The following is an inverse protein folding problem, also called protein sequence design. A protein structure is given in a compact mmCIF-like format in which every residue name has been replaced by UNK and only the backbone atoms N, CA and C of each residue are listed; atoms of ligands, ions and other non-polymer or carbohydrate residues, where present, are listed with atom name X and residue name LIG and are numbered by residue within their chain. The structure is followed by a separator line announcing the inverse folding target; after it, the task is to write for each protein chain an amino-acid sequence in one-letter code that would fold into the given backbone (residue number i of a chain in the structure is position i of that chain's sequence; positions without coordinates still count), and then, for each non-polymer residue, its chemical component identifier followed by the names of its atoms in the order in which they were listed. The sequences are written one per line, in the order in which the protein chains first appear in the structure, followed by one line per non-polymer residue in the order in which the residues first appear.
data_IF_242122756039
#
_entry.id   IF_242122756039
#
_cell.length_a   1.000
_cell.length_b   1.000
_cell.length_c   1.000
_cell.angle_alpha   90.00
_cell.angle_beta   90.00
_cell.angle_gamma   90.00
#
_symmetry.space_group_name_H-M   'P 1'
#
loop_
_entity.id
_entity.type
_entity.pdbx_description
1 polymer ?
#
# COMPACT_ATOMS: atom_id res chain seq x y z
N UNK A 1 89.00 -43.23 2.69
CA UNK A 1 88.87 -42.85 2.09
C UNK A 1 87.48 -42.53 2.59
N UNK A 2 86.86 -41.68 2.84
CA UNK A 2 85.38 -41.45 3.24
C UNK A 2 84.59 -42.18 2.31
N UNK A 3 83.28 -43.03 2.98
CA UNK A 3 81.94 -42.29 2.64
C UNK A 3 81.10 -42.74 3.61
N UNK A 4 79.88 -42.76 4.50
CA UNK A 4 79.11 -42.82 4.81
C UNK A 4 77.91 -42.01 4.14
N UNK A 5 76.71 -42.87 3.94
CA UNK A 5 75.56 -41.73 4.33
C UNK A 5 74.04 -42.77 4.40
N UNK A 6 73.30 -42.40 5.67
CA UNK A 6 72.87 -41.24 5.98
C UNK A 6 71.19 -42.04 6.07
N UNK A 7 70.40 -42.06 7.20
CA UNK A 7 69.47 -42.89 7.53
C UNK A 7 68.23 -41.11 7.74
N UNK A 8 67.01 -41.47 7.22
CA UNK A 8 66.31 -40.42 6.16
C UNK A 8 65.59 -40.11 8.04
N UNK A 9 65.27 -39.18 8.65
CA UNK A 9 64.28 -38.75 9.58
C UNK A 9 62.89 -38.48 8.89
N UNK A 10 61.83 -38.70 9.68
CA UNK A 10 60.14 -38.46 9.51
C UNK A 10 60.07 -37.40 8.58
N UNK A 11 59.63 -37.09 7.70
CA UNK A 11 58.19 -36.28 7.28
C UNK A 11 57.35 -35.63 8.29
N UNK A 12 57.80 -34.41 9.31
CA UNK A 12 56.49 -33.37 9.92
C UNK A 12 55.95 -33.33 8.82
N UNK A 13 54.91 -33.41 8.81
CA UNK A 13 53.78 -32.70 7.49
C UNK A 13 53.20 -31.80 8.54
N UNK A 14 53.21 -30.02 8.62
CA UNK A 14 53.00 -29.48 8.66
C UNK A 14 51.49 -29.06 8.21
N UNK A 15 50.55 -29.54 9.12
CA UNK A 15 49.25 -28.76 8.46
C UNK A 15 48.46 -27.07 8.10
N UNK A 16 48.96 -27.04 7.15
CA UNK A 16 49.14 -25.44 6.84
C UNK A 16 46.98 -24.98 7.06
N UNK A 17 46.53 -24.69 8.08
CA UNK A 17 45.39 -24.22 7.90
C UNK A 17 45.24 -22.79 7.22
N UNK A 18 44.79 -22.68 5.83
CA UNK A 18 44.31 -21.20 5.37
C UNK A 18 43.28 -20.23 6.16
N UNK A 19 43.69 -19.60 6.41
CA UNK A 19 42.74 -18.75 6.64
C UNK A 19 41.27 -18.40 5.75
N UNK A 20 39.76 -18.71 6.10
CA UNK A 20 38.85 -19.56 5.47
C UNK A 20 38.46 -17.49 5.34
N UNK A 21 38.64 -17.10 4.11
CA UNK A 21 38.42 -15.44 3.86
C UNK A 21 36.96 -15.78 3.98
N UNK A 22 36.57 -14.70 4.88
CA UNK A 22 34.89 -15.27 4.83
C UNK A 22 34.18 -13.07 3.80
N UNK A 23 34.75 -13.26 3.25
CA UNK A 23 34.31 -12.63 1.93
C UNK A 23 32.37 -12.64 2.56
N UNK A 24 32.22 -11.55 3.69
CA UNK A 24 30.81 -11.00 3.72
C UNK A 24 30.42 -10.53 2.37
N UNK A 25 29.99 -10.44 1.34
CA UNK A 25 29.20 -10.18 0.29
C UNK A 25 28.32 -8.97 0.80
N UNK A 26 29.02 -7.65 1.05
CA UNK A 26 28.20 -6.67 1.81
C UNK A 26 26.77 -6.38 0.92
N UNK A 27 25.93 -7.08 1.23
CA UNK A 27 24.68 -6.78 0.92
C UNK A 27 24.58 -5.29 0.41
N UNK A 28 24.28 -5.37 -0.95
CA UNK A 28 24.21 -3.86 -1.34
C UNK A 28 23.05 -2.93 -0.90
N UNK A 29 23.03 -2.27 -0.12
CA UNK A 29 22.61 -1.53 1.11
C UNK A 29 21.13 -1.15 0.11
N UNK A 30 20.04 -0.80 -0.02
CA UNK A 30 19.08 -0.32 -0.60
C UNK A 30 19.35 0.81 -1.14
N UNK A 31 18.71 1.19 -2.28
CA UNK A 31 19.00 2.85 -2.40
C UNK A 31 18.44 3.89 -1.58
N UNK A 32 18.91 4.92 -0.92
CA UNK A 32 18.26 5.55 -0.33
C UNK A 32 17.15 6.07 -0.98
N UNK A 33 16.15 5.91 -0.40
CA UNK A 33 14.79 6.62 -1.02
C UNK A 33 14.88 7.87 -0.64
N UNK A 34 15.26 8.82 -2.02
CA UNK A 34 15.17 9.96 -2.04
C UNK A 34 13.81 10.49 -2.10
N UNK A 35 13.12 10.61 -1.78
CA UNK A 35 11.53 10.80 -1.88
C UNK A 35 11.68 12.45 -1.06
N UNK A 36 10.40 13.05 -1.82
CA UNK A 36 10.52 14.17 -1.23
C UNK A 36 10.29 14.56 0.69
N UNK A 37 11.07 15.54 0.62
CA UNK A 37 10.67 16.23 1.90
C UNK A 37 9.20 15.95 2.59
N UNK A 38 9.17 15.26 3.89
CA UNK A 38 7.43 16.16 4.17
C UNK A 38 7.23 17.29 4.59
N UNK A 39 6.17 17.46 3.54
CA UNK A 39 5.45 18.93 3.45
C UNK A 39 6.24 19.52 1.64
N UNK A 40 7.26 19.25 1.27
CA UNK A 40 7.44 20.04 -0.29
C UNK A 40 6.58 20.00 -1.49
N UNK A 41 5.98 18.95 -1.32
CA UNK A 41 4.90 18.56 -2.02
C UNK A 41 3.48 18.48 -1.77
N UNK A 42 2.41 19.37 -2.20
CA UNK A 42 0.97 18.67 -1.91
C UNK A 42 0.86 17.36 -1.40
N UNK A 43 -0.07 16.84 -0.51
CA UNK A 43 -0.88 15.44 -0.48
C UNK A 43 -1.40 15.49 -1.64
N UNK A 44 -1.47 14.56 -2.54
CA UNK A 44 -2.38 14.05 -3.67
C UNK A 44 -2.77 12.40 -3.43
N UNK A 45 -3.81 12.24 -4.04
CA UNK A 45 -3.74 10.70 -4.47
C UNK A 45 -2.94 9.56 -4.62
N UNK A 46 -2.99 8.42 -4.31
CA UNK A 46 -1.66 7.91 -4.04
C UNK A 46 -1.42 7.32 -5.91
N UNK A 47 -2.61 7.46 -6.30
CA UNK A 47 -2.68 7.24 -8.10
C UNK A 47 -2.28 8.42 -9.19
N UNK A 48 -2.12 9.23 -8.98
CA UNK A 48 -0.89 10.87 -8.86
C UNK A 48 0.32 10.27 -8.66
N UNK A 49 0.69 9.91 -7.28
CA UNK A 49 1.91 10.38 -6.43
C UNK A 49 2.90 8.98 -7.06
N UNK A 50 2.61 8.10 -6.89
CA UNK A 50 2.91 6.84 -7.04
C UNK A 50 2.25 5.78 -8.17
N UNK A 51 2.02 6.25 -9.23
CA UNK A 51 2.00 4.95 -10.07
C UNK A 51 2.38 3.87 -10.53
N UNK A 52 3.54 3.91 -10.22
CA UNK A 52 4.27 2.60 -10.32
C UNK A 52 4.13 1.52 -9.28
N UNK A 53 3.89 1.96 -8.33
CA UNK A 53 3.28 1.03 -7.02
C UNK A 53 1.52 0.04 -7.50
N UNK A 54 2.36 -1.04 -7.95
CA UNK A 54 1.16 -1.88 -8.26
C UNK A 54 1.30 -3.16 -7.07
N UNK A 55 0.40 -3.76 -6.83
CA UNK A 55 0.05 -5.23 -6.33
C UNK A 55 -1.36 -5.50 -7.06
N UNK A 56 -1.59 -6.71 -7.44
CA UNK A 56 -3.36 -7.23 -7.52
C UNK A 56 -4.15 -6.57 -6.87
N UNK A 57 -4.28 -5.87 -5.69
CA UNK A 57 -5.41 -5.50 -5.37
C UNK A 57 -6.01 -3.87 -5.80
N UNK A 58 -4.41 -3.30 -5.62
CA UNK A 58 -4.57 -2.33 -6.55
C UNK A 58 -5.48 -2.45 -7.78
N UNK A 59 -4.78 -3.56 -8.75
CA UNK A 59 -4.94 -3.51 -10.40
C UNK A 59 -6.95 -4.06 -10.73
N UNK A 60 -7.02 -4.83 -9.33
CA UNK A 60 -8.17 -5.52 -8.76
C UNK A 60 -9.15 -3.78 -9.01
N UNK A 61 -8.94 -2.84 -8.54
CA UNK A 61 -9.46 -1.59 -7.96
C UNK A 61 -9.80 -0.50 -9.14
N UNK A 62 -8.94 -0.48 -10.26
CA UNK A 62 -8.63 0.41 -11.32
C UNK A 62 -10.08 -0.14 -12.14
N UNK A 63 -10.51 -0.77 -11.97
CA UNK A 63 -12.11 -1.09 -12.56
C UNK A 63 -13.29 0.27 -11.84
N UNK A 64 -12.92 0.35 -10.55
CA UNK A 64 -14.03 1.22 -9.63
C UNK A 64 -13.14 2.75 -9.29
N UNK A 65 -11.97 2.97 -10.27
CA UNK A 65 -11.52 4.54 -10.43
C UNK A 65 -12.06 5.50 -11.19
N UNK A 66 -12.64 6.32 -11.11
CA UNK A 66 -13.26 7.39 -11.97
C UNK A 66 -12.02 8.68 -12.36
N UNK A 67 -11.33 8.90 -13.38
CA UNK A 67 -11.32 9.24 -13.64
C UNK A 67 -11.94 11.17 -13.67
N UNK A 68 -11.29 12.24 -13.66
CA UNK A 68 -11.79 13.84 -14.39
C UNK A 68 -11.50 14.58 -15.21
N UNK A 69 -10.00 14.07 -15.66
CA UNK A 69 -9.24 15.19 -16.66
C UNK A 69 -10.59 14.62 -18.41
N UNK A 70 -10.53 15.74 -18.42
CA UNK A 70 -11.31 16.02 -20.23
C UNK A 70 -12.75 14.88 -20.02
N UNK A 71 -13.57 15.12 -19.08
CA UNK A 71 -14.65 14.45 -18.79
C UNK A 71 -15.66 15.74 -18.63
N UNK A 72 -17.14 15.91 -19.05
CA UNK A 72 -18.28 16.51 -18.75
C UNK A 72 -18.62 17.23 -17.20
N UNK A 73 -18.93 17.58 -16.93
CA UNK A 73 -19.64 17.23 -15.67
C UNK A 73 -21.42 16.95 -15.77
N UNK A 74 -21.33 15.89 -15.29
CA UNK A 74 -22.74 15.34 -15.35
C UNK A 74 -23.68 15.05 -14.47
N UNK A 75 -25.07 14.82 -14.09
CA UNK A 75 -25.85 14.48 -12.89
C UNK A 75 -25.02 12.54 -12.97
N UNK A 76 -25.44 11.94 -11.90
CA UNK A 76 -26.07 10.30 -12.20
C UNK A 76 -25.75 9.86 -13.04
N UNK A 77 -26.97 10.26 -13.59
CA UNK A 77 -28.16 9.27 -14.96
C UNK A 77 -27.09 9.94 -16.45
N UNK A 78 -25.99 10.58 -16.42
CA UNK A 78 -25.10 11.04 -17.34
C UNK A 78 -25.64 12.03 -17.99
N UNK A 79 -26.66 13.07 -17.35
CA UNK A 79 -26.78 14.44 -18.19
C UNK A 79 -26.04 15.38 -17.80
N UNK A 80 -25.53 16.02 -18.90
CA UNK A 80 -24.66 17.04 -19.00
C UNK A 80 -25.12 18.61 -18.19
N UNK A 81 -24.50 18.68 -17.14
CA UNK A 81 -24.84 19.92 -17.01
C UNK A 81 -24.15 21.19 -16.88
N UNK A 82 -25.26 22.13 -17.87
CA UNK A 82 -24.88 23.28 -18.42
C UNK A 82 -23.99 24.61 -17.46
N UNK A 83 -25.15 24.69 -16.51
CA UNK A 83 -23.84 25.82 -15.19
C UNK A 83 -24.76 24.85 -14.13
N UNK A 84 -23.67 24.71 -13.66
CA UNK A 84 -23.89 24.40 -11.95
C UNK A 84 -23.50 25.77 -10.83
N UNK A 85 -23.76 26.95 -11.20
CA UNK A 85 -23.63 27.74 -10.12
C UNK A 85 -25.12 28.50 -9.97
N UNK A 86 -26.01 28.64 -10.50
CA UNK A 86 -27.54 28.96 -10.30
C UNK A 86 -28.36 27.42 -10.10
N UNK A 87 -29.42 27.97 -9.31
CA UNK A 87 -30.68 26.95 -9.38
C UNK A 87 -31.82 27.41 -10.33
N UNK A 88 -33.20 26.29 -11.01
CA UNK A 88 -33.44 27.38 -11.48
C UNK A 88 -35.02 27.83 -11.26
N UNK A 89 -35.00 29.06 -11.37
CA UNK A 89 -36.00 30.15 -10.54
C UNK A 89 -36.61 30.58 -11.69
N UNK A 90 -37.71 31.30 -11.31
CA UNK A 90 -38.93 31.89 -11.41
C UNK A 90 -38.37 33.07 -12.12
N UNK A 91 -37.46 33.64 -13.03
CA UNK A 91 -37.07 34.74 -13.11
C UNK A 91 -35.95 35.16 -12.11
N UNK A 92 -34.81 36.06 -12.29
CA UNK A 92 -33.18 36.09 -11.96
C UNK A 92 -33.94 36.29 -10.67
N UNK A 93 -34.74 37.00 -9.80
CA UNK A 93 -34.67 37.02 -8.56
C UNK A 93 -36.01 36.43 -7.83
N UNK A 94 -36.79 35.54 -8.80
CA UNK A 94 -37.84 34.79 -8.55
C UNK A 94 -37.66 33.38 -7.22
N UNK A 95 -38.74 32.49 -6.90
CA UNK A 95 -38.54 31.12 -6.00
C UNK A 95 -38.00 29.88 -7.24
N UNK A 96 -37.33 29.30 -6.31
CA UNK A 96 -36.30 27.90 -6.94
C UNK A 96 -37.98 26.91 -7.35
N UNK A 97 -37.50 26.71 -8.49
CA UNK A 97 -38.16 25.50 -8.89
C UNK A 97 -38.35 24.29 -8.61
N UNK A 98 -39.57 23.15 -8.00
CA UNK A 98 -39.18 21.84 -7.79
C UNK A 98 -38.89 20.89 -8.64
N UNK A 99 -39.43 21.32 -10.33
CA UNK A 99 -38.35 20.79 -11.71
C UNK A 99 -37.45 20.65 -11.75
N UNK A 100 -36.15 21.20 -10.56
CA UNK A 100 -34.77 21.27 -10.47
C UNK A 100 -34.63 20.10 -10.52
N UNK A 101 -33.98 19.06 -11.13
CA UNK A 101 -33.70 17.77 -11.13
C UNK A 101 -32.22 17.95 -10.51
N UNK A 102 -31.56 18.65 -11.01
CA UNK A 102 -29.51 18.99 -11.01
C UNK A 102 -29.48 19.45 -9.34
N UNK A 103 -30.08 20.48 -8.91
CA UNK A 103 -29.93 20.80 -7.59
C UNK A 103 -30.90 19.42 -6.78
N UNK A 104 -32.07 18.88 -6.98
CA UNK A 104 -32.11 18.07 -6.02
C UNK A 104 -31.21 16.95 -6.10
N UNK A 105 -30.76 16.14 -7.00
CA UNK A 105 -30.03 15.47 -6.92
C UNK A 105 -28.56 15.60 -6.45
N UNK A 106 -27.88 16.98 -6.38
CA UNK A 106 -26.73 17.29 -6.00
C UNK A 106 -26.67 17.08 -4.08
N UNK A 107 -28.20 17.66 -4.45
CA UNK A 107 -28.48 18.05 -2.48
C UNK A 107 -28.96 17.09 -1.77
N UNK A 108 -29.48 15.78 -2.41
CA UNK A 108 -30.23 14.44 -2.39
C UNK A 108 -28.79 14.00 -2.06
N UNK A 109 -27.91 14.27 -2.70
CA UNK A 109 -26.36 13.11 -2.63
C UNK A 109 -25.51 13.54 -1.10
N UNK A 110 -25.44 15.07 -1.64
CA UNK A 110 -24.79 15.47 -0.19
C UNK A 110 -25.50 15.12 1.23
N UNK A 111 -27.35 15.43 1.20
CA UNK A 111 -27.42 15.07 2.31
C UNK A 111 -27.44 13.87 3.14
N UNK A 112 -27.16 12.90 2.13
CA UNK A 112 -26.60 11.24 2.49
C UNK A 112 -25.37 10.58 2.29
N UNK A 113 -24.65 11.82 2.38
CA UNK A 113 -23.00 11.67 2.16
C UNK A 113 -22.56 10.62 3.64
N UNK A 114 -23.43 10.90 4.97
CA UNK A 114 -23.20 10.65 6.11
C UNK A 114 -23.35 9.09 6.36
N UNK A 115 -22.89 7.61 6.46
CA UNK A 115 -22.60 6.80 7.06
C UNK A 115 -22.33 6.52 8.05
N UNK A 116 -22.92 5.81 9.35
CA UNK A 116 -22.68 5.52 10.76
C UNK A 116 -21.21 4.84 11.09
N UNK A 117 -20.23 5.71 11.66
CA UNK A 117 -19.05 4.97 11.92
C UNK A 117 -18.67 3.93 12.79
N UNK A 118 -17.96 3.49 12.72
CA UNK A 118 -17.44 1.70 13.56
C UNK A 118 -17.81 2.16 14.85
N UNK A 119 -18.34 1.21 15.58
CA UNK A 119 -18.81 1.37 17.27
C UNK A 119 -17.72 2.24 17.94
N UNK A 120 -16.81 1.50 17.67
CA UNK A 120 -15.50 1.61 18.26
C UNK A 120 -14.41 1.83 17.49
N UNK A 121 -12.96 2.77 17.41
CA UNK A 121 -12.33 2.94 16.54
C UNK A 121 -12.57 3.58 15.22
N UNK A 122 -13.63 4.81 15.30
CA UNK A 122 -13.78 5.31 14.50
C UNK A 122 -12.87 5.83 13.35
N UNK A 123 -11.70 6.72 13.84
CA UNK A 123 -10.76 7.47 13.77
C UNK A 123 -9.61 6.64 13.17
N UNK A 124 -9.67 6.77 11.92
CA UNK A 124 -8.20 6.06 11.80
C UNK A 124 -7.88 6.70 10.47
N UNK A 125 -6.21 6.10 10.20
CA UNK A 125 -5.67 6.25 8.74
C UNK A 125 -5.11 5.64 8.13
N UNK A 126 -5.69 4.91 6.97
CA UNK A 126 -5.12 3.65 6.20
C UNK A 126 -4.01 3.73 5.09
N UNK A 127 -3.24 2.80 4.78
CA UNK A 127 -2.67 2.65 3.78
C UNK A 127 -2.68 1.65 2.81
N UNK A 128 -1.93 1.63 1.26
CA UNK A 128 -1.63 0.22 0.62
C UNK A 128 -0.75 -0.13 0.76
N UNK A 129 -0.25 -1.17 1.04
CA UNK A 129 0.71 -1.95 1.08
C UNK A 129 1.25 -3.73 0.90
N UNK A 130 2.44 -4.35 1.08
CA UNK A 130 2.45 -5.80 0.85
C UNK A 130 3.01 -6.17 1.98
N UNK A 131 2.92 -7.43 1.98
CA UNK A 131 3.56 -8.45 3.26
C UNK A 131 4.12 -9.25 2.62
N UNK A 132 5.42 -9.70 3.15
CA UNK A 132 6.54 -10.84 2.98
C UNK A 132 7.28 -11.50 3.67
N UNK A 133 6.95 -13.09 4.03
CA UNK A 133 7.64 -13.71 5.00
C UNK A 133 8.78 -13.79 4.47
N UNK A 134 10.01 -13.79 5.72
CA UNK A 134 11.47 -13.80 5.09
C UNK A 134 11.73 -15.46 5.20
N UNK A 135 11.20 -15.75 5.58
CA UNK A 135 11.22 -17.81 5.73
C UNK A 135 9.46 -18.27 5.50
N UNK A 136 9.66 -19.45 4.74
CA UNK A 136 8.78 -20.14 5.10
C UNK A 136 8.51 -21.05 6.30
N UNK A 137 7.18 -21.03 6.66
CA UNK A 137 7.03 -21.10 7.74
C UNK A 137 6.17 -22.64 8.18
N UNK A 138 5.80 -23.34 7.21
CA UNK A 138 4.91 -24.57 7.35
C UNK A 138 4.88 -25.22 8.06
N UNK A 139 6.12 -25.86 8.76
CA UNK A 139 6.69 -26.48 10.33
C UNK A 139 5.62 -26.20 11.08
N UNK A 140 5.29 -25.07 11.16
CA UNK A 140 4.89 -24.35 12.56
C UNK A 140 3.16 -23.90 12.19
N UNK A 141 2.76 -23.39 10.98
CA UNK A 141 1.60 -22.94 10.48
C UNK A 141 0.90 -23.56 9.32
N UNK A 142 -0.21 -23.78 9.02
CA UNK A 142 -0.60 -24.34 7.43
C UNK A 142 -1.42 -22.90 6.88
N UNK A 143 -0.96 -21.25 7.95
CA UNK A 143 -1.57 -20.31 6.86
C UNK A 143 -0.83 -20.03 5.68
N UNK A 144 -1.61 -19.85 4.62
CA UNK A 144 -0.77 -19.86 2.92
C UNK A 144 0.01 -19.13 3.00
N UNK A 145 -0.13 -17.87 3.55
CA UNK A 145 0.54 -16.46 3.67
C UNK A 145 1.83 -16.59 3.96
N UNK A 146 2.21 -17.56 5.16
CA UNK A 146 3.16 -17.50 5.90
C UNK A 146 4.15 -18.94 5.02
N UNK A 147 3.56 -19.84 4.43
CA UNK A 147 4.23 -20.68 3.66
C UNK A 147 5.45 -20.62 2.45
N UNK A 148 5.27 -19.25 1.62
CA UNK A 148 5.87 -19.04 0.64
C UNK A 148 6.64 -17.49 0.54
N UNK A 149 7.83 -17.65 0.82
CA UNK A 149 8.63 -16.36 0.99
C UNK A 149 8.50 -15.47 -0.28
N UNK A 150 7.93 -16.00 -1.40
CA UNK A 150 7.75 -15.45 -2.95
C UNK A 150 6.54 -15.04 -3.21
N UNK A 151 5.21 -15.73 -2.24
CA UNK A 151 3.79 -15.64 -3.18
C UNK A 151 2.82 -14.36 -2.68
N UNK A 152 3.08 -13.38 -2.09
CA UNK A 152 2.32 -12.34 -2.24
C UNK A 152 2.58 -11.47 -2.80
N UNK A 153 3.38 -12.27 -4.08
CA UNK A 153 2.51 -11.54 -6.00
C UNK A 153 1.71 -12.67 -6.48
N UNK A 154 1.91 -13.73 -5.83
CA UNK A 154 0.74 -14.87 -6.46
C UNK A 154 -0.68 -15.13 -5.59
N UNK A 155 -0.64 -14.55 -4.48
CA UNK A 155 -2.04 -14.84 -3.74
C UNK A 155 -2.66 -13.56 -3.68
N UNK A 156 -3.44 -13.32 -4.44
CA UNK A 156 -4.56 -12.15 -4.58
C UNK A 156 -5.68 -11.86 -3.55
N UNK A 157 -5.19 -12.71 -2.46
CA UNK A 157 -5.97 -12.54 -1.50
C UNK A 157 -5.40 -12.22 -0.31
N UNK A 158 -4.07 -11.65 -0.05
CA UNK A 158 -3.15 -10.96 0.97
C UNK A 158 -2.08 -10.19 0.46
N UNK A 159 -2.62 -8.93 -0.20
CA UNK A 159 -2.67 -7.23 -0.29
C UNK A 159 -2.71 -6.92 1.08
N UNK A 160 -2.19 -5.84 1.99
CA UNK A 160 -2.89 -5.71 3.05
C UNK A 160 -4.20 -4.78 3.23
N UNK A 161 -5.31 -5.91 3.57
CA UNK A 161 -6.65 -5.12 2.94
C UNK A 161 -7.56 -4.44 4.18
N UNK A 162 -7.11 -2.91 3.18
CA UNK A 162 -7.55 -2.12 4.37
C UNK A 162 -9.44 -1.90 3.85
N UNK A 163 -9.46 -2.72 4.90
CA UNK A 163 -11.06 -3.18 4.82
C UNK A 163 -11.45 -4.12 3.84
N UNK A 164 -12.05 -5.60 4.87
CA UNK A 164 -13.02 -5.11 5.56
C UNK A 164 -12.80 -6.80 6.19
N UNK A 165 -11.77 -7.41 6.90
CA UNK A 165 -11.70 -8.01 8.12
C UNK A 165 -10.34 -8.87 8.34
N UNK A 166 -9.83 -8.30 9.09
CA UNK A 166 -8.19 -8.44 9.79
C UNK A 166 -7.01 -7.28 9.23
N UNK A 167 -6.06 -7.65 9.20
CA UNK A 167 -5.27 -5.74 9.70
C UNK A 167 -4.83 -5.42 8.93
N UNK A 168 -5.27 -4.02 8.30
CA UNK A 168 -4.52 -2.79 7.86
C UNK A 168 -3.52 -2.39 8.74
N UNK A 169 -2.57 -1.74 8.27
CA UNK A 169 -1.66 -0.68 9.01
C UNK A 169 -3.15 0.85 9.15
N UNK A 170 -4.06 0.54 9.85
CA UNK A 170 -4.74 1.22 10.37
C UNK A 170 -4.76 1.90 11.51
N UNK A 171 -3.44 3.23 11.92
CA UNK A 171 -3.90 3.67 13.41
C UNK A 171 -5.18 4.73 13.57
N UNK A 172 -5.41 3.53 14.79
CA UNK A 172 -6.68 4.14 15.54
C UNK A 172 -6.48 5.13 16.51
N UNK A 173 -7.08 6.12 16.59
CA UNK A 173 -6.76 6.74 17.82
C UNK A 173 -8.27 7.08 18.87
N UNK A 174 -8.03 6.21 19.82
CA UNK A 174 -8.92 6.57 21.21
C UNK A 174 -8.61 8.13 21.79
N UNK A 175 -9.62 8.45 22.27
CA UNK A 175 -9.90 9.52 23.42
C UNK A 175 -8.90 9.53 24.47
N UNK A 176 -8.13 8.22 24.74
CA UNK A 176 -7.61 7.84 26.03
C UNK A 176 -6.06 7.42 25.29
N UNK A 177 -5.52 7.71 24.10
CA UNK A 177 -4.32 7.63 23.47
C UNK A 177 -3.95 6.33 23.30
N UNK A 178 -4.62 5.05 23.23
CA UNK A 178 -4.58 4.09 22.76
C UNK A 178 -4.30 3.93 20.88
N UNK A 179 -3.60 3.09 20.88
CA UNK A 179 -3.32 3.23 19.42
C UNK A 179 -3.85 1.66 19.14
N UNK A 180 -5.06 1.10 18.13
CA UNK A 180 -5.49 0.31 17.22
C UNK A 180 -4.20 0.35 16.33
N UNK A 181 -3.83 -1.09 15.71
CA UNK A 181 -3.31 -1.01 14.80
C UNK A 181 -4.14 -2.49 14.17
N UNK A 182 -4.94 -2.38 13.43
CA UNK A 182 -6.21 -3.09 13.44
C UNK A 182 -6.54 -3.83 12.12
#
# INVERSE_FOLDING_TARGET
MNHSPAWTPWRRQTVHIAPRQNRRRRARRPARWDGTPPGAQPTAPGSLKAPETANDKLTALDNFRKGSENHALTTNQGVRIDDDQNSLRAGSRGPTLLEDFILREKITHFDHERIPERIVHARGSAAHGYFQPYKDLSDITKAAFLCDPRSTENYPGLSVRSTENYPGLCSLFDSTGRRGVC
#
